data_IF_611279803751
#
_entry.id   IF_611279803751
#
_cell.length_a   1.000
_cell.length_b   1.000
_cell.length_c   1.000
_cell.angle_alpha   90.00
_cell.angle_beta   90.00
_cell.angle_gamma   90.00
#
_symmetry.space_group_name_H-M   'P 1'
#
loop_
_entity.id
_entity.type
_entity.pdbx_description
1 polymer ?
#
# COMPACT_ATOMS: atom_id res chain seq x y z
N UNK A 1 5.44 -25.93 27.51
CA UNK A 1 4.34 -25.95 26.84
C UNK A 1 4.24 -27.16 25.94
N UNK A 2 3.31 -28.00 26.10
CA UNK A 2 3.36 -29.01 24.83
C UNK A 2 3.02 -28.92 23.63
N UNK A 3 3.12 -29.02 22.42
CA UNK A 3 2.62 -28.84 20.85
C UNK A 3 1.97 -30.27 21.40
N UNK A 4 0.61 -30.42 21.46
CA UNK A 4 -0.26 -31.91 21.09
C UNK A 4 -0.93 -31.27 19.69
N UNK A 5 -0.22 -32.19 18.93
CA UNK A 5 -0.73 -32.55 17.90
C UNK A 5 -2.43 -33.48 18.00
N UNK A 6 -2.88 -32.24 19.11
CA UNK A 6 -4.36 -32.67 18.82
C UNK A 6 -5.28 -32.23 17.47
N UNK A 7 -5.43 -33.20 16.72
CA UNK A 7 -7.00 -33.27 16.00
C UNK A 7 -8.01 -32.45 16.93
N UNK A 8 -8.94 -31.57 16.25
CA UNK A 8 -9.95 -30.48 17.00
C UNK A 8 -9.63 -29.56 18.24
N UNK A 9 -9.87 -28.51 17.13
CA UNK A 9 -10.04 -27.03 17.70
C UNK A 9 -10.26 -26.18 16.75
N UNK A 10 -11.69 -26.15 16.53
CA UNK A 10 -12.49 -25.23 15.54
C UNK A 10 -12.68 -23.85 16.01
N UNK A 11 -12.67 -22.39 15.75
CA UNK A 11 -13.35 -21.45 16.30
C UNK A 11 -12.83 -20.23 15.26
N UNK A 12 -13.22 -20.43 13.90
CA UNK A 12 -13.38 -18.91 13.00
C UNK A 12 -15.09 -19.30 11.71
N UNK A 13 -14.86 -20.61 11.42
CA UNK A 13 -16.32 -20.86 10.44
C UNK A 13 -16.53 -22.85 11.08
N UNK A 14 -17.46 -22.62 11.79
CA UNK A 14 -17.84 -24.19 11.72
C UNK A 14 -18.27 -24.88 10.63
N UNK A 15 -18.21 -24.72 8.96
CA UNK A 15 -18.85 -24.90 8.05
C UNK A 15 -17.50 -25.67 7.92
N UNK A 16 -16.10 -25.30 7.89
CA UNK A 16 -14.67 -25.98 7.28
C UNK A 16 -14.95 -27.36 8.04
N UNK A 17 -15.43 -28.54 8.27
CA UNK A 17 -15.19 -29.62 8.92
C UNK A 17 -13.81 -30.14 8.00
N UNK A 18 -12.88 -30.03 8.44
CA UNK A 18 -11.64 -31.12 7.78
C UNK A 18 -11.69 -32.03 8.13
N UNK A 19 -12.45 -33.47 7.55
CA UNK A 19 -12.14 -34.64 8.04
C UNK A 19 -11.67 -35.22 6.80
N UNK A 20 -10.81 -34.56 6.09
CA UNK A 20 -9.68 -35.17 5.06
C UNK A 20 -8.11 -34.62 5.15
N UNK A 21 -7.00 -35.39 4.40
CA UNK A 21 -5.76 -34.46 4.32
C UNK A 21 -5.56 -34.14 3.57
N UNK A 22 -6.59 -33.45 2.34
CA UNK A 22 -6.38 -32.51 1.48
C UNK A 22 -6.92 -31.62 2.30
N UNK A 23 -7.76 -31.09 3.34
CA UNK A 23 -8.33 -29.73 3.68
C UNK A 23 -7.36 -29.34 4.83
N UNK A 24 -6.45 -30.37 5.20
CA UNK A 24 -5.39 -29.64 5.86
C UNK A 24 -4.13 -29.03 4.95
N UNK A 25 -4.19 -29.20 3.67
CA UNK A 25 -2.91 -28.56 3.37
C UNK A 25 -4.01 -27.34 2.36
N UNK A 26 -5.28 -27.66 2.22
CA UNK A 26 -5.99 -26.33 1.82
C UNK A 26 -6.14 -25.20 2.92
N UNK A 27 -5.88 -25.84 4.13
CA UNK A 27 -5.88 -24.57 5.07
C UNK A 27 -4.85 -24.17 4.97
N UNK A 28 -3.61 -24.69 5.36
CA UNK A 28 -1.77 -23.86 4.93
C UNK A 28 -1.75 -22.96 3.79
N UNK A 29 -2.64 -23.45 2.89
CA UNK A 29 -2.34 -22.86 1.69
C UNK A 29 -3.46 -21.49 1.76
N UNK A 30 -4.77 -21.48 1.63
CA UNK A 30 -5.56 -20.61 2.28
C UNK A 30 -4.82 -19.71 3.27
N UNK A 31 -4.41 -19.66 4.31
CA UNK A 31 -3.75 -18.97 5.12
C UNK A 31 -2.09 -18.25 4.88
N UNK A 32 -1.57 -19.01 4.02
CA UNK A 32 -0.05 -18.46 3.29
C UNK A 32 -0.53 -17.72 2.25
N UNK A 33 -1.62 -17.94 1.45
CA UNK A 33 -2.22 -16.87 0.30
C UNK A 33 -2.61 -15.70 0.87
N UNK A 34 -3.46 -16.18 2.44
CA UNK A 34 -3.89 -14.83 3.23
C UNK A 34 -2.80 -13.67 3.36
N UNK A 35 -1.54 -14.39 4.08
CA UNK A 35 -0.57 -13.27 4.22
C UNK A 35 0.52 -13.13 3.49
N UNK A 36 0.44 -13.52 2.24
CA UNK A 36 1.29 -13.28 1.26
C UNK A 36 -0.07 -11.45 1.05
N UNK A 37 -0.92 -11.71 0.56
CA UNK A 37 -2.07 -10.56 0.05
C UNK A 37 -1.69 -9.44 1.55
N UNK A 38 -2.28 -10.28 2.55
CA UNK A 38 -2.09 -8.77 3.65
C UNK A 38 -0.80 -7.87 3.62
N UNK A 39 0.64 -8.12 2.95
CA UNK A 39 1.83 -7.66 3.01
C UNK A 39 1.34 -6.51 1.60
N UNK A 40 0.83 -7.65 0.42
CA UNK A 40 0.79 -6.72 -0.96
C UNK A 40 -0.65 -5.64 -0.39
N UNK A 41 -1.38 -5.99 0.13
CA UNK A 41 -2.10 -5.22 0.56
C UNK A 41 -1.74 -3.60 1.04
N UNK A 42 -1.25 -3.99 2.25
CA UNK A 42 -0.13 -3.02 2.96
C UNK A 42 0.64 -1.97 2.41
N UNK A 43 0.88 -2.71 1.01
CA UNK A 43 2.23 -1.58 0.20
C UNK A 43 1.32 -1.27 -0.65
N UNK A 44 -0.05 -1.39 -1.15
CA UNK A 44 -0.81 -0.83 -2.14
C UNK A 44 -1.32 0.31 -0.92
N UNK A 45 -1.18 0.32 0.13
CA UNK A 45 -2.04 1.32 1.12
C UNK A 45 -1.01 2.06 1.42
N UNK A 46 -0.10 1.88 1.68
CA UNK A 46 0.96 3.02 1.88
C UNK A 46 1.36 3.73 0.30
N UNK A 47 1.08 2.87 -0.86
CA UNK A 47 1.78 3.56 -1.88
C UNK A 47 0.33 4.86 -2.66
N UNK A 48 -0.98 4.06 -1.90
CA UNK A 48 -2.05 5.30 -1.89
C UNK A 48 -2.20 5.84 -1.55
N UNK A 49 -1.35 6.00 0.23
CA UNK A 49 -1.46 7.30 1.07
C UNK A 49 -0.34 8.15 0.44
N UNK A 50 1.00 7.56 0.15
CA UNK A 50 1.94 8.56 -0.38
C UNK A 50 1.50 9.52 -1.56
N UNK A 51 1.17 8.87 -2.48
CA UNK A 51 0.35 9.48 -3.44
C UNK A 51 -0.35 10.79 -3.27
N UNK A 52 -1.64 10.74 -2.16
CA UNK A 52 -2.73 11.39 -1.66
C UNK A 52 -1.85 12.87 -0.68
N UNK A 53 -0.98 12.33 -0.33
CA UNK A 53 0.70 13.17 0.54
C UNK A 53 0.96 14.43 -0.69
N UNK A 54 1.52 13.56 -1.76
CA UNK A 54 1.92 14.61 -2.14
C UNK A 54 1.23 15.49 -3.82
N UNK A 55 -0.11 14.85 -3.88
CA UNK A 55 -0.54 15.79 -4.21
C UNK A 55 -1.65 16.69 -3.25
N UNK A 56 -1.65 16.70 -2.30
CA UNK A 56 -2.11 17.92 -1.20
C UNK A 56 -1.13 18.73 -1.23
N UNK A 57 0.19 18.61 -1.42
CA UNK A 57 1.51 20.11 -1.62
C UNK A 57 0.80 20.70 -3.15
N UNK A 58 0.30 20.25 -4.16
CA UNK A 58 0.17 20.88 -5.36
C UNK A 58 -1.11 21.47 -5.22
N UNK A 59 -1.41 21.83 -4.76
CA UNK A 59 -2.91 22.59 -4.88
C UNK A 59 -2.79 23.75 -4.19
N UNK A 60 -2.24 24.93 -5.59
CA UNK A 60 -2.42 26.13 -4.94
C UNK A 60 -2.35 26.35 -6.67
N UNK A 61 -3.48 26.12 -6.96
CA UNK A 61 -4.26 27.54 -8.38
C UNK A 61 -5.34 26.98 -8.79
N UNK A 62 -6.50 27.59 -8.00
CA UNK A 62 -7.58 28.40 -8.38
C UNK A 62 -7.35 29.05 -10.07
N UNK A 63 -8.33 29.27 -11.13
CA UNK A 63 -9.40 29.75 -11.16
C UNK A 63 -10.75 29.44 -12.05
N UNK A 64 -10.15 28.37 -12.91
CA UNK A 64 -11.24 28.24 -13.99
C UNK A 64 -12.39 26.65 -13.98
N UNK A 65 -12.77 26.24 -12.56
CA UNK A 65 -13.37 25.25 -13.15
C UNK A 65 -15.39 25.15 -12.24
N UNK A 66 -15.68 26.17 -12.90
CA UNK A 66 -17.41 26.40 -12.16
C UNK A 66 -18.39 25.53 -12.59
N UNK A 67 -18.20 24.22 -13.69
CA UNK A 67 -19.11 22.79 -14.35
C UNK A 67 -18.44 22.00 -14.34
N UNK A 68 -16.57 21.72 -14.04
CA UNK A 68 -16.39 20.86 -13.69
C UNK A 68 -16.27 20.28 -12.41
N UNK A 69 -16.90 20.96 -11.13
CA UNK A 69 -17.11 20.83 -9.77
C UNK A 69 -17.56 19.77 -9.46
N UNK A 70 -19.16 19.18 -9.78
CA UNK A 70 -19.72 17.86 -9.77
C UNK A 70 -18.62 16.33 -10.06
N UNK A 71 -18.10 16.41 -10.90
CA UNK A 71 -17.25 15.31 -11.49
C UNK A 71 -15.92 15.37 -10.66
N UNK A 72 -15.12 16.16 -10.44
CA UNK A 72 -13.77 16.26 -9.44
C UNK A 72 -14.46 16.14 -8.46
N UNK A 73 -15.69 16.15 -7.27
CA UNK A 73 -16.24 16.27 -6.42
C UNK A 73 -16.29 14.32 -5.82
N UNK A 74 -17.29 14.15 -7.01
CA UNK A 74 -17.21 12.22 -6.67
C UNK A 74 -15.90 11.84 -6.70
N UNK A 75 -15.35 12.50 -7.55
CA UNK A 75 -13.81 11.23 -7.45
C UNK A 75 -12.96 11.72 -6.91
N UNK A 76 -13.50 13.11 -5.47
CA UNK A 76 -12.28 13.33 -4.16
C UNK A 76 -13.11 12.16 -3.31
N UNK A 77 -14.27 12.12 -3.49
CA UNK A 77 -15.66 11.33 -2.32
C UNK A 77 -14.87 9.78 -2.84
N UNK A 78 -15.21 9.33 -3.80
CA UNK A 78 -14.57 8.12 -4.17
C UNK A 78 -13.02 7.55 -3.57
N UNK A 79 -12.15 8.54 -3.84
CA UNK A 79 -10.56 8.40 -3.56
C UNK A 79 -10.81 8.22 -1.95
N UNK A 80 -11.24 9.07 -1.49
CA UNK A 80 -11.55 9.13 0.06
C UNK A 80 -12.27 7.78 0.83
N UNK A 81 -12.88 7.20 -0.31
CA UNK A 81 -14.08 6.02 0.14
C UNK A 81 -12.68 4.63 0.35
N UNK A 82 -12.34 4.45 -0.83
CA UNK A 82 -11.46 3.89 -1.48
C UNK A 82 -10.02 3.61 0.04
N UNK A 83 -9.53 5.03 -0.07
CA UNK A 83 -8.55 5.05 1.32
C UNK A 83 -9.24 4.27 2.08
N UNK A 84 -10.16 4.70 2.80
CA UNK A 84 -10.95 4.17 3.95
C UNK A 84 -11.54 2.64 4.34
N UNK A 85 -11.83 2.03 3.10
CA UNK A 85 -11.54 0.66 2.86
C UNK A 85 -10.86 0.01 2.69
N UNK A 86 -9.92 0.43 2.16
CA UNK A 86 -8.20 0.02 1.86
C UNK A 86 -8.01 -0.50 3.30
N UNK A 87 -8.05 0.48 4.64
CA UNK A 87 -7.64 0.87 5.31
C UNK A 87 -8.62 -0.14 6.26
N UNK A 88 -9.85 -0.27 6.62
CA UNK A 88 -10.43 -1.61 7.07
C UNK A 88 -10.46 -3.02 6.62
N UNK A 89 -10.43 -3.19 5.52
CA UNK A 89 -9.75 -4.46 4.35
C UNK A 89 -8.01 -5.05 5.21
N UNK A 90 -7.04 -4.02 5.33
CA UNK A 90 -6.14 -4.28 5.53
C UNK A 90 -6.15 -4.85 7.20
N UNK A 91 -6.91 -4.21 7.95
CA UNK A 91 -7.03 -4.71 9.64
C UNK A 91 -7.95 -5.87 9.47
N UNK A 92 -8.71 -5.87 8.63
CA UNK A 92 -9.53 -7.45 9.02
C UNK A 92 -8.30 -8.32 8.69
N UNK A 93 -7.63 -8.57 7.53
CA UNK A 93 -6.28 -9.18 7.11
C UNK A 93 -5.18 -9.54 8.55
N UNK A 94 -5.11 -8.33 8.85
CA UNK A 94 -4.50 -8.35 10.15
C UNK A 94 -4.63 -9.29 11.31
N UNK A 95 -6.57 -9.15 11.77
CA UNK A 95 -6.88 -9.46 12.67
C UNK A 95 -7.03 -11.13 12.22
N UNK A 96 -7.56 -11.62 10.87
CA UNK A 96 -7.31 -12.93 10.86
C UNK A 96 -6.34 -13.48 10.74
N UNK A 97 -5.28 -12.97 10.72
CA UNK A 97 -3.61 -13.46 10.81
C UNK A 97 -3.05 -13.79 12.35
N UNK A 98 -3.92 -12.77 13.27
CA UNK A 98 -3.53 -12.71 14.58
C UNK A 98 -4.18 -13.74 15.17
N UNK A 99 -5.64 -13.97 14.85
CA UNK A 99 -6.34 -14.96 15.26
C UNK A 99 -6.09 -16.43 14.87
N UNK A 100 -5.58 -16.53 13.56
CA UNK A 100 -5.05 -17.95 13.18
C UNK A 100 -4.02 -18.21 13.85
N UNK A 101 -2.88 -17.41 14.64
CA UNK A 101 -1.72 -17.41 15.44
C UNK A 101 -1.87 -17.63 16.49
N UNK A 102 -2.79 -17.22 17.26
CA UNK A 102 -3.48 -17.87 18.56
C UNK A 102 -4.21 -19.41 18.16
N UNK A 103 -3.96 -20.03 17.52
CA UNK A 103 -4.42 -21.11 17.15
C UNK A 103 -3.59 -22.10 17.48
N UNK A 104 -2.23 -21.64 18.01
CA UNK A 104 -0.96 -22.50 18.32
C UNK A 104 -0.59 -23.76 17.26
N UNK A 105 -0.94 -23.42 16.41
CA UNK A 105 -0.91 -25.24 15.35
C UNK A 105 0.52 -24.56 14.30
N UNK A 106 1.80 -25.15 14.98
CA UNK A 106 2.68 -24.98 14.18
C UNK A 106 2.66 -24.61 12.78
N UNK A 107 2.10 -25.72 11.96
CA UNK A 107 1.91 -25.91 10.54
C UNK A 107 1.18 -24.03 10.16
N UNK A 108 0.21 -23.96 10.84
CA UNK A 108 -0.27 -22.80 9.90
C UNK A 108 0.66 -21.47 10.44
N UNK A 109 1.16 -21.47 11.72
CA UNK A 109 2.00 -20.57 12.34
C UNK A 109 3.13 -20.31 11.50
N UNK A 110 4.16 -21.71 11.05
CA UNK A 110 5.34 -21.21 9.98
C UNK A 110 4.20 -20.63 8.53
N UNK A 111 3.31 -20.63 8.48
CA UNK A 111 2.34 -20.76 6.98
C UNK A 111 2.20 -18.96 7.06
N UNK A 112 2.05 -18.53 8.44
CA UNK A 112 1.90 -16.62 8.39
C UNK A 112 3.12 -16.24 8.50
N UNK A 113 4.28 -16.93 9.15
CA UNK A 113 5.46 -16.23 9.21
C UNK A 113 6.43 -16.20 7.75
N UNK A 114 6.61 -17.35 7.08
CA UNK A 114 7.00 -17.67 5.70
C UNK A 114 6.33 -17.11 4.69
N UNK A 115 4.75 -16.98 4.80
CA UNK A 115 3.46 -15.88 3.60
C UNK A 115 4.28 -14.62 4.12
N UNK A 116 4.08 -14.09 5.25
CA UNK A 116 4.65 -12.63 5.77
C UNK A 116 6.19 -12.32 4.81
N UNK A 117 7.19 -13.20 4.84
CA UNK A 117 8.30 -13.22 4.70
C UNK A 117 8.71 -13.25 3.06
N UNK A 118 7.92 -14.27 2.33
CA UNK A 118 7.53 -14.05 0.68
C UNK A 118 6.92 -12.81 0.79
N UNK A 119 5.36 -12.30 0.78
CA UNK A 119 4.98 -10.96 0.61
C UNK A 119 5.40 -9.84 0.74
N UNK A 120 6.22 -9.44 1.38
CA UNK A 120 7.72 -8.54 1.78
C UNK A 120 8.45 -8.13 0.90
N UNK A 121 9.06 -9.69 0.44
CA UNK A 121 9.95 -9.71 -0.47
C UNK A 121 9.10 -9.49 -1.84
N UNK A 122 7.73 -9.69 -2.51
CA UNK A 122 7.16 -8.94 -2.94
C UNK A 122 6.67 -7.84 -3.26
N UNK A 123 6.36 -7.35 -1.77
CA UNK A 123 5.81 -5.75 -1.94
C UNK A 123 7.48 -4.85 -2.35
N UNK A 124 8.72 -5.56 -1.96
CA UNK A 124 9.60 -4.44 -2.27
C UNK A 124 9.69 -4.09 -3.20
N UNK A 125 10.01 -5.22 -4.43
CA UNK A 125 10.33 -4.45 -6.09
C UNK A 125 8.82 -3.32 -6.52
N UNK A 126 7.72 -3.83 -5.85
CA UNK A 126 6.65 -2.82 -6.21
C UNK A 126 7.00 -1.70 -5.94
N UNK A 127 7.14 -1.11 -4.65
CA UNK A 127 7.48 0.27 -3.70
C UNK A 127 8.63 0.85 -4.19
N UNK A 128 9.60 -0.22 -4.75
CA UNK A 128 10.81 0.58 -5.16
C UNK A 128 10.71 0.90 -7.07
N UNK A 129 9.83 0.18 -7.46
CA UNK A 129 9.54 0.94 -8.97
C UNK A 129 9.10 2.11 -8.80
N UNK A 130 7.39 2.02 -7.74
CA UNK A 130 7.19 3.31 -7.82
C UNK A 130 7.69 4.58 -6.78
N UNK A 131 8.59 4.19 -6.65
CA UNK A 131 9.39 5.09 -5.86
C UNK A 131 10.12 6.08 -6.67
N UNK A 132 10.82 4.97 -7.51
CA UNK A 132 12.01 5.90 -8.41
C UNK A 132 11.41 6.42 -9.48
N UNK A 133 10.18 5.99 -10.47
CA UNK A 133 9.40 7.13 -10.87
C UNK A 133 9.08 8.51 -10.32
N UNK A 134 8.76 8.53 -8.88
CA UNK A 134 8.50 9.88 -8.51
C UNK A 134 9.78 10.67 -8.55
N UNK A 135 10.71 9.82 -8.20
CA UNK A 135 12.21 10.67 -7.36
C UNK A 135 12.45 11.34 -9.21
N UNK A 136 12.32 10.42 -9.77
CA UNK A 136 13.14 11.27 -11.31
C UNK A 136 11.79 11.81 -11.99
N UNK A 137 10.93 12.18 -11.72
CA UNK A 137 10.06 13.25 -11.92
C UNK A 137 9.83 14.41 -10.91
N UNK A 138 10.59 14.33 -10.05
CA UNK A 138 10.37 15.20 -9.09
C UNK A 138 11.95 15.99 -9.33
N UNK A 139 12.80 15.03 -9.62
CA UNK A 139 14.32 15.81 -9.76
C UNK A 139 14.55 17.14 -11.06
N UNK A 140 13.75 16.27 -12.27
CA UNK A 140 13.88 17.17 -13.21
C UNK A 140 13.09 18.35 -13.10
N UNK A 141 11.85 18.28 -12.04
CA UNK A 141 10.82 20.07 -11.93
C UNK A 141 11.93 20.32 -10.83
N UNK A 142 13.25 19.69 -10.17
CA UNK A 142 13.17 20.56 -9.24
C UNK A 142 14.96 21.49 -10.03
N UNK A 143 15.83 20.57 -10.74
CA UNK A 143 16.28 21.27 -12.07
C UNK A 143 15.96 22.19 -13.02
N UNK A 144 14.39 22.14 -13.22
CA UNK A 144 14.15 23.13 -14.46
C UNK A 144 13.90 24.40 -13.27
N UNK A 145 13.37 24.37 -12.24
CA UNK A 145 13.03 25.09 -11.43
C UNK A 145 14.56 26.24 -11.01
N UNK A 146 14.97 25.37 -10.84
CA UNK A 146 16.40 25.78 -10.30
C UNK A 146 16.77 26.60 -11.91
N UNK A 147 16.95 26.31 -12.78
CA UNK A 147 17.43 26.47 -14.15
C UNK A 147 17.15 27.76 -14.06
N UNK A 148 15.55 28.01 -14.56
CA UNK A 148 14.61 28.97 -14.60
C UNK A 148 15.19 30.35 -13.49
N UNK A 149 15.32 30.11 -12.25
CA UNK A 149 16.03 30.46 -11.07
C UNK A 149 17.29 31.48 -11.69
N UNK A 150 18.04 30.67 -12.31
CA UNK A 150 19.80 31.45 -12.64
C UNK A 150 19.52 31.91 -14.03
N UNK A 151 18.40 31.82 -14.43
CA UNK A 151 17.76 32.96 -15.79
C UNK A 151 17.24 33.94 -15.58
N UNK A 152 16.61 34.10 -14.30
CA UNK A 152 16.13 35.29 -14.43
C UNK A 152 17.41 36.14 -13.70
N UNK A 153 17.96 35.89 -12.41
CA UNK A 153 19.06 36.34 -12.11
C UNK A 153 20.03 36.82 -13.00
N UNK A 154 20.35 36.14 -14.35
CA UNK A 154 21.43 36.87 -15.06
C UNK A 154 20.46 37.85 -15.96
N UNK A 155 19.37 38.22 -16.15
CA UNK A 155 18.72 38.81 -17.48
C UNK A 155 18.87 40.06 -17.09
N UNK A 156 19.00 41.13 -15.57
CA UNK A 156 19.08 42.48 -15.32
C UNK A 156 20.70 42.27 -15.06
N UNK A 157 21.56 41.51 -15.45
CA UNK A 157 23.36 41.89 -15.18
C UNK A 157 23.63 42.54 -16.39
N UNK A 158 22.92 41.98 -17.75
CA UNK A 158 23.49 42.21 -19.07
C UNK A 158 23.04 43.52 -19.50
N UNK A 159 21.95 43.74 -18.55
CA UNK A 159 21.19 44.87 -18.73
C UNK A 159 21.81 46.29 -18.48
N UNK A 160 22.97 45.98 -17.53
CA UNK A 160 23.96 47.31 -16.84
C UNK A 160 25.21 47.20 -17.44
N UNK A 161 25.48 46.21 -17.98
CA UNK A 161 27.22 46.27 -18.51
C UNK A 161 27.21 47.05 -19.79
N UNK A 162 25.99 47.45 -20.70
CA UNK A 162 26.44 48.60 -22.02
C UNK A 162 25.91 49.85 -21.15
N UNK A 163 26.53 50.27 -20.78
CA UNK A 163 27.09 51.70 -20.71
C UNK A 163 28.74 52.00 -20.79
#
# INVERSE_FOLDING_TARGET
MHFSEGFQTFVIVREWKITSSGDVGGSFLAVFALAVLYECFKGLHCTLQQRLRNRSYRSTTSVLKTRLHTFIKCRDLVTQFSKTCLFVTELAFAYFLMLVAMTYNTSLFAAVVTGRGVGYFLATPLVNTYIISDKEGSDYRKYRRDSQSTIRKREPLLKGTDI
#
